data_IF_656151158104
#
_entry.id   IF_656151158104
#
_cell.length_a   1.000
_cell.length_b   1.000
_cell.length_c   1.000
_cell.angle_alpha   90.00
_cell.angle_beta   90.00
_cell.angle_gamma   90.00
#
_symmetry.space_group_name_H-M   'P 1'
#
loop_
_entity.id
_entity.type
_entity.pdbx_description
1 polymer ?
#
# COMPACT_ATOMS: atom_id res chain seq x y z
N UNK A 1 -23.18 -12.13 -12.01
CA UNK A 1 -21.53 -11.66 -12.41
C UNK A 1 -20.68 -10.61 -11.35
N UNK A 2 -19.50 -12.06 -11.33
CA UNK A 2 -18.82 -11.56 -10.29
C UNK A 2 -18.08 -10.52 -10.57
N UNK A 3 -18.32 -9.15 -9.85
CA UNK A 3 -17.28 -8.09 -9.59
C UNK A 3 -15.84 -8.32 -9.13
N UNK A 4 -15.15 -8.22 -10.14
CA UNK A 4 -13.76 -8.64 -9.82
C UNK A 4 -13.15 -7.36 -9.13
N UNK A 5 -13.04 -7.14 -7.86
CA UNK A 5 -12.64 -6.39 -6.95
C UNK A 5 -11.14 -5.77 -7.54
N UNK A 6 -10.55 -4.41 -7.99
CA UNK A 6 -9.11 -4.07 -8.84
C UNK A 6 -8.09 -4.10 -7.10
N UNK A 7 -7.18 -4.86 -7.81
CA UNK A 7 -6.09 -4.24 -6.75
C UNK A 7 -5.32 -3.13 -6.25
N UNK A 8 -5.39 -2.53 -5.69
CA UNK A 8 -4.20 -1.21 -5.67
C UNK A 8 -3.38 -1.25 -4.09
N UNK A 9 -2.26 -1.02 -4.88
CA UNK A 9 -1.27 -1.30 -3.82
C UNK A 9 -0.51 0.13 -3.40
N UNK A 10 -0.59 0.61 -1.99
CA UNK A 10 -0.18 2.02 -1.09
C UNK A 10 0.92 1.81 -0.62
N UNK A 11 2.29 2.26 -1.93
CA UNK A 11 3.11 2.88 -0.75
C UNK A 11 3.63 3.97 0.26
N UNK A 12 3.78 3.17 1.15
CA UNK A 12 3.74 4.45 2.42
C UNK A 12 2.62 4.72 3.33
N UNK A 13 2.32 3.29 4.54
CA UNK A 13 1.33 3.28 4.74
C UNK A 13 1.51 4.65 6.26
N UNK A 14 1.57 5.80 5.74
CA UNK A 14 1.76 6.57 6.97
C UNK A 14 0.20 7.24 7.15
N UNK A 15 0.36 8.17 7.72
CA UNK A 15 -1.65 9.31 7.77
C UNK A 15 -2.28 9.34 6.39
N UNK A 16 -1.51 9.32 5.87
CA UNK A 16 -1.92 9.70 3.78
C UNK A 16 -2.60 8.76 3.50
N UNK A 17 -1.46 7.54 3.73
CA UNK A 17 -1.63 5.95 3.18
C UNK A 17 -3.18 5.47 4.00
N UNK A 18 -3.37 5.74 5.35
CA UNK A 18 -4.46 5.04 6.67
C UNK A 18 -5.75 5.84 5.83
N UNK A 19 -5.09 7.17 5.55
CA UNK A 19 -6.53 8.04 5.37
C UNK A 19 -7.26 7.69 3.79
N UNK A 20 -6.52 6.80 2.40
CA UNK A 20 -7.24 6.54 1.47
C UNK A 20 -7.81 4.58 2.15
N UNK A 21 -7.01 4.42 2.85
CA UNK A 21 -7.76 2.68 3.21
C UNK A 21 -8.70 3.02 3.61
N UNK A 22 -9.27 3.93 4.43
CA UNK A 22 -10.64 4.34 5.33
C UNK A 22 -11.56 4.94 4.38
N UNK A 23 -11.21 5.91 3.17
CA UNK A 23 -12.43 6.05 2.14
C UNK A 23 -12.22 5.27 1.34
N UNK A 24 -11.48 4.20 0.70
CA UNK A 24 -11.97 3.21 -0.16
C UNK A 24 -12.42 2.13 -0.01
N UNK A 25 -13.80 2.44 -1.07
CA UNK A 25 -14.41 1.46 -1.08
C UNK A 25 -13.85 -0.22 -1.21
N UNK A 26 -14.58 -1.18 0.04
CA UNK A 26 -13.96 -2.38 0.15
C UNK A 26 -14.19 -3.27 -1.27
N UNK A 27 -15.83 -3.30 -1.57
CA UNK A 27 -16.20 -3.89 -2.36
C UNK A 27 -15.73 -3.48 -4.06
N UNK A 28 -14.92 -2.40 -3.76
CA UNK A 28 -14.54 -2.13 -5.67
C UNK A 28 -13.16 -2.48 -5.27
N UNK A 29 -12.81 -2.28 -4.35
CA UNK A 29 -10.28 -2.70 -4.17
C UNK A 29 -10.24 -3.31 -3.06
N UNK A 30 -9.31 -4.46 -3.14
CA UNK A 30 -8.61 -4.82 -2.43
C UNK A 30 -7.49 -4.48 -2.73
N UNK A 31 -7.17 -3.66 -1.19
CA UNK A 31 -6.02 -2.69 -1.18
C UNK A 31 -4.66 -3.69 -0.42
N UNK A 32 -3.46 -3.15 -0.71
CA UNK A 32 -2.17 -4.34 -0.17
C UNK A 32 -1.74 -2.63 0.26
N UNK A 33 -0.60 -2.59 1.45
CA UNK A 33 0.31 -1.31 1.56
C UNK A 33 1.62 -2.22 2.15
N UNK A 34 2.35 -1.29 1.76
CA UNK A 34 3.94 -1.59 1.48
C UNK A 34 4.47 -0.59 3.33
N UNK A 35 4.79 -0.83 4.24
CA UNK A 35 5.39 -0.19 4.82
C UNK A 35 6.96 -0.73 5.90
N UNK A 36 8.16 0.28 6.07
CA UNK A 36 9.12 -0.45 6.73
C UNK A 36 8.95 -0.66 8.42
N UNK A 37 7.63 -0.70 8.52
CA UNK A 37 7.58 -0.84 9.63
C UNK A 37 5.72 -1.73 10.70
N UNK A 38 5.61 -2.68 10.81
CA UNK A 38 4.17 -3.20 10.66
C UNK A 38 3.69 -2.57 11.84
N UNK A 39 3.21 -1.21 11.75
CA UNK A 39 2.55 -0.79 12.66
C UNK A 39 0.72 -1.42 12.93
N UNK A 40 0.45 -1.19 13.59
CA UNK A 40 -1.06 -0.97 13.69
C UNK A 40 -1.64 -0.96 12.74
N UNK A 41 -2.46 -1.87 11.74
CA UNK A 41 -2.57 -1.59 10.77
C UNK A 41 -4.20 -1.49 10.71
N UNK A 42 -4.95 -1.23 9.99
CA UNK A 42 -6.77 -1.46 9.72
C UNK A 42 -6.65 -2.77 9.20
N UNK A 43 -7.47 -3.62 9.72
CA UNK A 43 -8.43 -5.24 8.90
C UNK A 43 -8.51 -4.77 7.58
N UNK A 44 -9.21 -3.75 6.92
CA UNK A 44 -9.26 -3.29 5.67
C UNK A 44 -7.59 -3.94 4.71
N UNK A 45 -6.77 -3.70 5.10
CA UNK A 45 -5.82 -3.65 4.44
C UNK A 45 -4.83 -4.61 4.53
N UNK A 46 -4.08 -5.35 3.90
CA UNK A 46 -3.29 -6.89 3.59
C UNK A 46 -1.94 -6.08 3.49
N UNK A 47 -0.91 -5.72 4.50
CA UNK A 47 0.07 -4.76 5.04
C UNK A 47 1.25 -6.23 4.44
N UNK A 48 2.62 -5.32 3.88
CA UNK A 48 3.73 -6.45 3.35
C UNK A 48 5.19 -5.36 4.69
N UNK A 49 5.61 -5.91 4.56
CA UNK A 49 6.98 -5.47 5.37
C UNK A 49 8.25 -5.19 4.41
N UNK A 50 7.87 -3.85 4.17
CA UNK A 50 8.77 -3.70 2.59
C UNK A 50 9.05 -2.38 2.74
N UNK A 51 10.76 -2.51 2.62
CA UNK A 51 10.76 -1.14 2.11
C UNK A 51 11.95 -0.84 0.71
N UNK A 52 10.70 0.02 0.21
CA UNK A 52 10.75 0.10 -1.24
C UNK A 52 12.10 0.49 -2.24
N UNK A 53 12.97 0.79 -1.16
CA UNK A 53 14.58 0.64 -1.99
C UNK A 53 15.10 0.19 -2.43
N UNK A 54 14.22 -1.42 -1.81
CA UNK A 54 15.48 -2.74 -1.76
C UNK A 54 14.44 -3.26 -3.37
N UNK A 55 15.42 -4.58 -3.62
CA UNK A 55 15.31 -5.01 -4.55
C UNK A 55 13.59 -6.32 -4.47
N UNK A 56 13.96 -6.43 -2.97
CA UNK A 56 12.65 -7.30 -2.58
C UNK A 56 11.35 -6.86 -2.59
N UNK A 57 11.21 -5.42 -2.85
CA UNK A 57 9.94 -5.01 -2.89
C UNK A 57 9.67 -5.08 -4.52
N UNK A 58 9.99 -5.01 -5.49
CA UNK A 58 9.48 -5.75 -6.80
C UNK A 58 9.24 -6.86 -6.86
N UNK A 59 9.77 -7.78 -6.23
CA UNK A 59 9.37 -9.26 -6.36
C UNK A 59 7.64 -9.55 -5.83
N UNK A 60 7.48 -8.45 -4.78
CA UNK A 60 6.51 -8.33 -3.95
C UNK A 60 5.58 -7.91 -4.76
N UNK A 61 5.99 -6.58 -5.46
CA UNK A 61 4.94 -5.70 -6.37
C UNK A 61 4.18 -7.21 -7.50
N UNK A 62 5.15 -7.70 -7.60
CA UNK A 62 5.32 -8.53 -9.20
C UNK A 62 4.09 -9.72 -8.52
N UNK A 63 3.67 -10.32 -7.17
CA UNK A 63 3.10 -10.85 -7.00
C UNK A 63 2.00 -10.75 -6.42
N UNK A 64 1.71 -9.45 -6.08
CA UNK A 64 0.93 -8.65 -6.05
C UNK A 64 -0.15 -8.31 -7.08
N UNK A 65 0.46 -8.28 -8.45
CA UNK A 65 0.28 -7.73 -9.27
C UNK A 65 -0.81 -6.51 -9.35
N UNK A 66 -0.55 -5.89 -9.04
CA UNK A 66 -1.67 -4.21 -8.63
C UNK A 66 -2.36 -3.74 -9.69
N UNK A 67 -3.23 -3.67 -9.82
CA UNK A 67 -3.46 -2.68 -11.13
C UNK A 67 -3.61 -1.49 -11.17
N UNK A 68 -3.37 -0.85 -9.66
CA UNK A 68 -3.16 1.13 -9.23
C UNK A 68 -2.18 0.80 -8.00
N UNK A 69 -1.19 1.54 -8.33
CA UNK A 69 -0.11 1.73 -7.66
C UNK A 69 -0.15 3.02 -6.79
N UNK A 70 -0.58 4.12 -5.46
CA UNK A 70 -0.54 4.69 -5.01
C UNK A 70 0.86 4.98 -3.99
N UNK A 71 1.45 6.48 -4.49
CA UNK A 71 3.05 6.46 -3.95
C UNK A 71 2.98 7.46 -3.17
N UNK A 72 2.37 7.09 -1.56
CA UNK A 72 2.57 7.82 -0.38
C UNK A 72 3.52 8.00 0.68
N UNK A 73 4.86 7.73 -0.04
CA UNK A 73 6.27 8.04 0.81
C UNK A 73 6.07 9.57 0.92
N UNK A 74 6.34 10.18 1.98
CA UNK A 74 6.93 11.02 1.94
C UNK A 74 8.31 10.66 2.67
N UNK A 75 9.35 11.57 1.94
CA UNK A 75 11.06 11.94 2.28
C UNK A 75 10.92 13.54 2.89
N UNK A 76 11.07 13.42 4.29
CA UNK A 76 11.94 14.72 4.56
C UNK A 76 13.08 14.65 4.20
N UNK A 77 13.30 15.44 3.52
CA UNK A 77 14.77 15.72 3.25
C UNK A 77 15.08 16.76 4.29
N UNK A 78 15.76 16.74 5.48
CA UNK A 78 16.62 17.51 6.64
C UNK A 78 17.45 18.28 5.44
N UNK A 79 17.19 19.48 5.03
CA UNK A 79 18.62 20.62 4.82
C UNK A 79 18.90 20.84 5.72
N UNK A 80 20.10 20.25 6.11
CA UNK A 80 21.19 20.78 6.92
C UNK A 80 21.90 22.06 6.03
#
# INVERSE_FOLDING_TARGET
MEIKSLKVLIVGCGQLGFSIVKNADSDVFKLYGFSRSLRKSPASIEMHQVDILKTEAIDVIKLINPEIIIYAVFCRYSVY
#
